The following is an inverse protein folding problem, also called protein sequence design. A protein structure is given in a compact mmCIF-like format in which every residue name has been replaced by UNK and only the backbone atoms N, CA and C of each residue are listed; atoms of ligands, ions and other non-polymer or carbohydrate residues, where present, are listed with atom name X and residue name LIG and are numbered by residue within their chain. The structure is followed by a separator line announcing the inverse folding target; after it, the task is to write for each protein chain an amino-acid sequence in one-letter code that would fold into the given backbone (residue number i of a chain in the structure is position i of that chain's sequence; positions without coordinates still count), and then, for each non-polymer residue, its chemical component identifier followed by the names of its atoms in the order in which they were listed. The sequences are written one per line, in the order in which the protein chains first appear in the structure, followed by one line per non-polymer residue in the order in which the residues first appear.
data_IF_714313501815
#
_entry.id   IF_714313501815
#
_cell.length_a   1.000
_cell.length_b   1.000
_cell.length_c   1.000
_cell.angle_alpha   90.00
_cell.angle_beta   90.00
_cell.angle_gamma   90.00
#
_symmetry.space_group_name_H-M   'P 1'
#
loop_
_entity.id
_entity.type
_entity.pdbx_description
1 polymer ?
#
# COMPACT_ATOMS: atom_id res chain seq x y z
N UNK A 1 64.18 8.62 41.34
CA UNK A 1 63.25 8.16 40.50
C UNK A 1 61.80 8.26 40.74
N UNK A 2 61.11 8.98 39.65
CA UNK A 2 59.73 9.09 39.71
C UNK A 2 59.50 9.92 39.38
N UNK A 3 59.25 10.63 38.02
CA UNK A 3 58.67 11.70 36.90
C UNK A 3 58.43 11.31 35.67
N UNK A 4 58.14 10.12 35.28
CA UNK A 4 58.49 9.35 34.22
C UNK A 4 56.95 8.24 33.49
N UNK A 5 55.67 9.13 34.25
CA UNK A 5 54.35 7.86 33.62
C UNK A 5 53.47 8.94 33.60
N UNK A 6 53.07 10.50 33.17
CA UNK A 6 52.18 11.42 32.87
C UNK A 6 52.15 11.53 31.74
N UNK A 7 52.91 11.69 30.60
CA UNK A 7 52.69 11.75 29.38
C UNK A 7 52.16 10.76 28.22
N UNK A 8 51.82 10.04 28.76
CA UNK A 8 51.22 8.65 27.82
C UNK A 8 49.44 8.51 28.03
N UNK A 9 49.21 9.47 28.37
CA UNK A 9 47.67 9.49 28.82
C UNK A 9 46.83 10.36 27.93
N UNK A 10 47.23 11.68 27.15
CA UNK A 10 46.82 12.52 26.43
C UNK A 10 46.52 12.32 25.17
N UNK A 11 47.03 11.12 24.79
CA UNK A 11 47.50 11.23 22.87
C UNK A 11 46.15 10.22 22.45
N UNK A 12 45.28 9.78 23.11
CA UNK A 12 43.79 9.22 22.26
C UNK A 12 42.71 10.42 21.70
N UNK A 13 42.69 11.61 22.97
CA UNK A 13 41.83 12.63 22.69
C UNK A 13 42.08 13.88 21.61
N UNK A 14 43.15 14.04 21.10
CA UNK A 14 43.22 14.91 19.84
C UNK A 14 43.27 14.12 18.40
N UNK A 15 43.18 12.90 18.47
CA UNK A 15 42.69 11.55 17.13
C UNK A 15 41.39 12.23 16.87
N UNK A 16 40.71 12.63 17.44
CA UNK A 16 39.27 12.72 17.17
C UNK A 16 38.50 14.16 16.57
N UNK A 17 39.57 14.94 17.37
CA UNK A 17 39.75 16.50 16.79
C UNK A 17 40.14 16.32 15.16
N UNK A 18 40.12 15.98 14.51
CA UNK A 18 41.01 15.86 13.10
C UNK A 18 40.18 14.96 11.93
N UNK A 19 38.66 14.79 12.58
CA UNK A 19 38.16 14.35 11.77
C UNK A 19 37.17 15.44 10.19
N UNK A 20 37.43 15.27 9.21
CA UNK A 20 37.16 16.31 8.73
C UNK A 20 35.58 16.49 8.24
N UNK A 21 35.32 17.32 8.56
CA UNK A 21 33.82 17.63 8.51
C UNK A 21 33.42 17.55 7.10
N UNK A 22 33.80 17.91 6.06
CA UNK A 22 33.21 16.96 4.66
C UNK A 22 32.49 15.61 4.93
N UNK A 23 33.78 15.12 5.68
CA UNK A 23 33.58 13.33 6.14
C UNK A 23 32.51 12.64 6.96
N UNK A 24 31.81 13.92 7.79
CA UNK A 24 31.28 13.64 8.56
C UNK A 24 29.28 14.08 7.71
N UNK A 25 29.66 15.04 7.06
CA UNK A 25 28.48 15.22 5.96
C UNK A 25 28.21 14.65 5.01
N UNK A 26 29.38 13.84 4.55
CA UNK A 26 29.05 12.76 3.10
C UNK A 26 28.35 11.74 4.33
N UNK A 27 28.67 11.10 5.33
CA UNK A 27 28.28 9.87 5.97
C UNK A 27 26.76 10.11 6.54
N UNK A 28 26.66 11.18 7.03
CA UNK A 28 25.04 11.72 6.64
C UNK A 28 24.39 11.59 6.01
N UNK A 29 24.72 12.37 4.85
CA UNK A 29 23.94 12.35 3.76
C UNK A 29 23.99 10.67 3.02
N UNK A 30 25.04 9.84 3.01
CA UNK A 30 24.76 8.45 2.44
C UNK A 30 23.67 8.00 3.62
N UNK A 31 23.90 7.82 4.84
CA UNK A 31 22.68 7.45 5.79
C UNK A 31 21.31 8.33 5.75
N UNK A 32 20.96 9.18 5.23
CA UNK A 32 19.80 9.70 4.78
C UNK A 32 19.27 9.48 3.47
N UNK A 33 20.49 9.19 2.23
CA UNK A 33 20.12 8.53 1.35
C UNK A 33 19.25 6.86 1.38
N UNK A 34 20.05 5.85 2.21
CA UNK A 34 19.81 4.70 2.76
C UNK A 34 18.08 4.82 3.32
N UNK A 35 17.90 5.71 4.33
CA UNK A 35 16.69 5.31 5.16
C UNK A 35 15.63 6.08 4.16
N UNK A 36 15.80 7.18 3.10
CA UNK A 36 14.82 7.86 2.50
C UNK A 36 13.70 6.60 1.56
N UNK A 37 15.27 5.72 1.01
CA UNK A 37 14.76 4.54 0.07
C UNK A 37 14.41 3.39 1.04
N UNK A 38 14.98 3.33 2.02
CA UNK A 38 13.70 2.18 2.94
C UNK A 38 12.69 2.49 3.10
N UNK A 39 12.41 4.19 3.56
CA UNK A 39 10.76 4.30 3.57
C UNK A 39 10.08 4.12 2.80
N UNK A 40 10.38 4.22 1.46
CA UNK A 40 10.26 4.50 -0.06
C UNK A 40 9.66 3.25 -0.34
N UNK A 41 10.65 2.37 -0.16
CA UNK A 41 10.76 0.56 -0.08
C UNK A 41 8.96 0.28 0.46
N UNK A 42 9.28 0.90 1.80
CA UNK A 42 8.42 0.11 2.59
C UNK A 42 7.02 0.35 2.51
N UNK A 43 6.59 1.94 1.70
CA UNK A 43 5.47 2.61 1.04
C UNK A 43 5.00 1.58 0.17
N UNK A 44 6.12 1.34 -0.61
CA UNK A 44 5.88 0.49 -2.04
C UNK A 44 5.16 -0.61 -2.12
N UNK A 45 5.94 -1.46 -0.93
CA UNK A 45 5.41 -2.67 -0.13
C UNK A 45 4.03 -2.67 0.41
N UNK A 46 3.96 -1.90 1.13
CA UNK A 46 2.62 -1.23 1.92
C UNK A 46 1.18 -1.44 1.34
N UNK A 47 1.22 -0.36 0.10
CA UNK A 47 0.85 -0.04 -1.59
C UNK A 47 0.13 -1.57 -1.91
N UNK A 48 0.86 -2.10 -2.55
CA UNK A 48 0.99 -3.40 -3.35
C UNK A 48 -0.12 -4.36 -2.11
N UNK A 49 0.57 -4.49 -1.01
CA UNK A 49 -0.17 -5.46 -0.19
C UNK A 49 -1.80 -4.68 -0.33
N UNK A 50 -1.83 -3.16 0.21
CA UNK A 50 -3.38 -3.05 0.35
C UNK A 50 -4.07 -3.74 -0.72
N UNK A 51 -3.82 -2.97 -1.83
CA UNK A 51 -4.23 -3.20 -3.39
C UNK A 51 -4.79 -4.96 -3.53
N UNK A 52 -3.65 -5.75 -3.23
CA UNK A 52 -4.55 -7.52 -2.88
C UNK A 52 -5.02 -7.50 -2.40
N UNK A 53 -5.09 -7.16 -0.76
CA UNK A 53 -6.00 -7.20 0.20
C UNK A 53 -7.50 -6.63 -0.03
N UNK A 54 -7.98 -5.83 -0.80
CA UNK A 54 -9.12 -5.16 -1.19
C UNK A 54 -9.58 -6.35 -2.09
N UNK A 55 -8.83 -6.17 -3.18
CA UNK A 55 -8.97 -7.25 -4.30
C UNK A 55 -9.13 -8.47 -3.48
N UNK A 56 -8.66 -9.22 -2.79
CA UNK A 56 -9.05 -10.34 -2.30
C UNK A 56 -10.39 -10.88 -1.36
N UNK A 57 -10.61 -9.48 -0.52
CA UNK A 57 -12.09 -9.18 -0.04
C UNK A 57 -13.33 -8.81 -0.88
N UNK A 58 -12.83 -8.06 -2.03
CA UNK A 58 -13.83 -7.80 -3.38
C UNK A 58 -14.10 -9.47 -4.03
N UNK A 59 -13.12 -10.29 -4.04
CA UNK A 59 -12.97 -11.29 -4.55
C UNK A 59 -14.40 -12.48 -4.45
N UNK A 60 -14.23 -12.07 -2.76
CA UNK A 60 -15.33 -13.17 -1.79
C UNK A 60 -16.90 -12.71 -1.78
N UNK A 61 -16.51 -11.65 -2.17
CA UNK A 61 -18.13 -10.64 -2.23
C UNK A 61 -18.41 -10.72 -3.83
N UNK A 62 -18.02 -11.02 -4.72
CA UNK A 62 -17.92 -11.33 -6.27
C UNK A 62 -18.67 -12.60 -6.27
N UNK A 63 -17.93 -13.92 -5.30
CA UNK A 63 -18.38 -14.87 -5.20
C UNK A 63 -19.89 -14.95 -4.77
N UNK A 64 -20.27 -14.40 -3.78
CA UNK A 64 -21.74 -14.50 -3.75
C UNK A 64 -22.68 -13.76 -4.29
N UNK A 65 -22.21 -13.29 -5.09
CA UNK A 65 -23.04 -12.23 -5.99
C UNK A 65 -23.01 -13.07 -6.96
N UNK A 66 -22.08 -14.26 -8.17
CA UNK A 66 -21.83 -14.81 -8.97
C UNK A 66 -23.64 -15.70 -9.08
N UNK A 67 -23.65 -16.33 -7.65
CA UNK A 67 -24.88 -17.25 -7.90
C UNK A 67 -26.20 -16.61 -8.51
N UNK A 68 -26.31 -15.23 -8.49
CA UNK A 68 -27.62 -14.59 -8.37
C UNK A 68 -27.72 -14.08 -10.01
N UNK A 69 -26.36 -13.20 -10.56
CA UNK A 69 -25.95 -12.29 -11.96
C UNK A 69 -24.41 -13.28 -12.25
N UNK A 70 -24.75 -14.23 -12.89
CA UNK A 70 -23.28 -14.46 -13.49
C UNK A 70 -22.62 -13.64 -14.55
N UNK A 71 -23.56 -13.53 -15.47
CA UNK A 71 -22.70 -12.37 -16.86
C UNK A 71 -22.53 -11.09 -16.06
N UNK A 72 -23.12 -10.39 -15.56
CA UNK A 72 -23.19 -9.18 -15.10
C UNK A 72 -21.66 -9.37 -13.78
N UNK A 73 -21.73 -10.11 -12.82
CA UNK A 73 -20.93 -10.69 -11.78
C UNK A 73 -19.49 -10.48 -12.91
N UNK A 74 -18.96 -11.57 -13.85
CA UNK A 74 -18.37 -11.71 -14.38
C UNK A 74 -17.45 -10.46 -15.45
N UNK A 75 -18.25 -9.75 -15.82
CA UNK A 75 -18.03 -8.28 -16.36
C UNK A 75 -17.46 -7.37 -15.28
N UNK A 76 -17.75 -7.15 -14.21
CA UNK A 76 -17.62 -6.40 -12.98
C UNK A 76 -16.31 -6.78 -12.55
N UNK A 77 -16.16 -7.89 -12.11
CA UNK A 77 -15.01 -8.91 -11.86
C UNK A 77 -13.76 -8.64 -12.33
N UNK A 78 -13.73 -8.64 -13.99
CA UNK A 78 -12.73 -8.59 -15.23
C UNK A 78 -12.40 -7.23 -15.17
N UNK A 79 -13.21 -5.92 -14.94
CA UNK A 79 -12.81 -4.76 -15.32
C UNK A 79 -12.35 -4.12 -13.91
N UNK A 80 -12.21 -4.93 -12.66
CA UNK A 80 -11.90 -4.74 -11.07
C UNK A 80 -10.63 -5.12 -11.27
N UNK A 81 -10.39 -6.00 -11.96
CA UNK A 81 -9.25 -7.19 -11.98
C UNK A 81 -7.74 -6.19 -12.96
N UNK A 82 -8.66 -5.29 -14.11
CA UNK A 82 -7.60 -4.79 -15.36
C UNK A 82 -7.35 -2.94 -14.62
N UNK A 83 -8.28 -2.84 -13.26
CA UNK A 83 -8.48 -1.68 -12.94
C UNK A 83 -6.94 -2.11 -11.62
N UNK A 84 -7.08 -3.14 -11.07
CA UNK A 84 -6.57 -3.27 -10.01
C UNK A 84 -5.12 -3.63 -10.49
N UNK A 85 -4.50 -4.05 -11.74
CA UNK A 85 -3.56 -4.85 -12.62
C UNK A 85 -2.94 -3.10 -13.04
N UNK A 86 -3.75 -2.21 -13.53
CA UNK A 86 -3.31 -0.57 -14.08
C UNK A 86 -2.45 -0.05 -12.65
N UNK A 87 -3.30 -0.29 -11.85
CA UNK A 87 -2.38 0.47 -9.88
C UNK A 87 -1.32 -0.33 -9.80
N UNK A 88 -1.14 -1.59 -10.17
CA UNK A 88 -0.41 -2.60 -9.89
C UNK A 88 0.77 -2.41 -10.32
N UNK A 89 0.86 -1.79 -12.05
CA UNK A 89 1.41 -1.50 -12.59
C UNK A 89 2.10 -0.27 -12.03
N UNK A 90 1.57 0.55 -12.43
CA UNK A 90 1.81 1.88 -11.72
C UNK A 90 3.19 1.89 -10.82
N UNK A 91 3.13 1.01 -10.01
CA UNK A 91 4.31 0.78 -8.76
C UNK A 91 5.48 1.35 -9.09
N UNK A 92 5.70 0.05 -10.96
CA UNK A 92 7.04 -0.09 -11.18
C UNK A 92 7.63 0.81 -12.03
N UNK A 93 6.26 1.75 -12.43
CA UNK A 93 7.22 3.14 -13.60
C UNK A 93 7.79 4.46 -12.89
N UNK A 94 6.95 4.67 -12.21
CA UNK A 94 7.23 6.30 -11.36
C UNK A 94 6.48 6.16 -10.05
N UNK A 95 6.78 5.43 -8.90
CA UNK A 95 6.08 4.98 -7.41
C UNK A 95 6.22 6.42 -6.70
N UNK A 96 5.13 7.69 -6.59
CA UNK A 96 5.54 8.52 -5.74
C UNK A 96 3.97 8.52 -4.72
N UNK A 97 4.68 9.10 -3.78
CA UNK A 97 4.16 8.20 -2.51
C UNK A 97 2.51 9.08 -2.65
N UNK A 98 2.58 10.24 -2.62
CA UNK A 98 1.19 11.30 -2.83
C UNK A 98 0.40 10.64 -3.70
N UNK A 99 0.65 10.44 -4.58
CA UNK A 99 0.18 10.03 -6.04
C UNK A 99 -0.42 8.82 -5.71
N UNK A 100 0.33 7.98 -5.54
CA UNK A 100 -0.30 6.56 -4.74
C UNK A 100 -0.84 6.18 -3.50
N UNK A 101 -1.06 7.48 -2.88
CA UNK A 101 -1.92 7.81 -1.87
C UNK A 101 -3.43 8.16 -2.49
N UNK A 102 -3.24 8.97 -3.02
CA UNK A 102 -4.62 9.57 -3.93
C UNK A 102 -5.13 8.11 -4.75
N UNK A 103 -4.23 7.51 -5.74
CA UNK A 103 -4.76 6.03 -6.38
C UNK A 103 -5.35 5.33 -5.23
N UNK A 104 -4.90 4.93 -4.26
CA UNK A 104 -4.99 4.04 -3.47
C UNK A 104 -6.84 4.07 -2.93
N UNK A 105 -6.67 5.63 -2.50
CA UNK A 105 -7.67 6.12 -2.02
C UNK A 105 -9.28 6.51 -3.21
N UNK A 106 -8.97 6.54 -4.07
CA UNK A 106 -9.72 6.50 -5.55
C UNK A 106 -10.17 5.06 -6.16
N UNK A 107 -9.52 3.93 -5.49
CA UNK A 107 -9.46 2.32 -5.17
C UNK A 107 -10.28 1.87 -4.57
N UNK A 108 -10.20 2.63 -3.48
CA UNK A 108 -11.19 2.55 -2.24
C UNK A 108 -12.19 2.89 -2.68
N UNK A 109 -12.35 4.06 -2.75
CA UNK A 109 -13.84 4.54 -3.37
C UNK A 109 -14.72 4.16 -4.28
N UNK A 110 -14.02 3.28 -5.68
CA UNK A 110 -14.45 2.61 -6.80
C UNK A 110 -15.11 1.18 -5.84
N UNK A 111 -13.94 0.66 -5.46
CA UNK A 111 -14.70 -0.62 -4.45
C UNK A 111 -15.57 -0.42 -3.41
N UNK A 112 -15.78 0.92 -2.63
CA UNK A 112 -17.15 0.69 -2.15
C UNK A 112 -18.49 0.84 -3.04
N UNK A 113 -18.33 1.97 -3.87
CA UNK A 113 -19.76 2.31 -5.24
C UNK A 113 -19.92 0.78 -5.75
N UNK A 114 -18.93 -0.02 -6.27
CA UNK A 114 -19.47 -1.24 -6.72
C UNK A 114 -19.71 -2.17 -5.67
N UNK A 115 -19.89 -1.85 -4.65
CA UNK A 115 -20.15 -2.84 -3.44
C UNK A 115 -21.73 -2.24 -3.28
N UNK A 116 -22.07 -0.80 -2.90
CA UNK A 116 -23.29 -0.13 -3.06
C UNK A 116 -23.97 -0.44 -4.43
N UNK A 117 -23.23 -0.75 -5.94
CA UNK A 117 -23.95 -0.97 -7.01
C UNK A 117 -24.91 -2.43 -6.66
N UNK A 118 -24.03 -3.50 -6.21
CA UNK A 118 -24.15 -4.82 -6.35
C UNK A 118 -25.72 -4.53 -5.40
N UNK A 119 -25.42 -3.88 -4.13
CA UNK A 119 -26.42 -3.82 -3.43
C UNK A 119 -27.85 -3.38 -3.82
N UNK A 120 -27.55 -2.43 -4.82
CA UNK A 120 -28.93 -1.94 -5.05
C UNK A 120 -29.49 -2.58 -6.39
N UNK A 121 -28.73 -3.50 -7.11
CA UNK A 121 -29.06 -4.64 -8.07
C UNK A 121 -29.83 -5.69 -7.65
N UNK A 122 -29.00 -5.75 -6.62
CA UNK A 122 -30.06 -7.08 -5.63
C UNK A 122 -31.14 -6.63 -4.85
N UNK A 123 -31.62 -5.69 -4.37
CA UNK A 123 -32.70 -5.06 -4.26
C UNK A 123 -33.57 -5.34 -4.61
N UNK A 124 -33.44 -4.57 -6.30
CA UNK A 124 -34.28 -4.54 -7.52
C UNK A 124 -34.68 -5.94 -7.23
N UNK A 125 -34.58 -7.13 -7.98
CA UNK A 125 -35.06 -8.18 -8.29
C UNK A 125 -35.77 -9.02 -6.94
N UNK A 126 -35.62 -8.76 -5.63
CA UNK A 126 -36.48 -9.26 -4.53
C UNK A 126 -38.37 -8.44 -4.18
N UNK A 127 -37.74 -7.33 -4.80
CA UNK A 127 -39.21 -6.12 -4.61
C UNK A 127 -40.16 -6.70 -5.65
N UNK A 128 -39.38 -7.41 -6.67
CA UNK A 128 -40.11 -8.16 -8.04
C UNK A 128 -41.17 -9.40 -8.00
N UNK A 129 -40.27 -10.31 -6.58
CA UNK A 129 -40.96 -11.92 -6.36
C UNK A 129 -41.61 -11.99 -5.08
N UNK A 130 -42.90 -10.77 -5.20
CA UNK A 130 -43.69 -11.23 -3.93
C UNK A 130 -44.52 -12.07 -4.51
N UNK A 131 -44.36 -13.28 -4.32
CA UNK A 131 -44.82 -14.63 -4.52
C UNK A 131 -45.86 -14.51 -3.68
N UNK A 132 -47.29 -14.55 -4.77
CA UNK A 132 -48.31 -15.15 -2.77
C UNK A 132 -48.11 -16.51 -2.67
N UNK A 133 -48.33 -15.91 -1.25
CA UNK A 133 -48.29 -17.18 -0.48
C UNK A 133 -49.66 -17.97 -0.34
N UNK A 134 -49.67 -18.98 -1.46
CA UNK A 134 -50.82 -20.16 -1.16
C UNK A 134 -50.98 -20.16 0.41
N UNK A 135 -52.16 -19.69 0.85
CA UNK A 135 -52.69 -20.14 2.23
C UNK A 135 -53.73 -21.44 1.79
N UNK A 136 -52.66 -22.83 2.33
CA UNK A 136 -53.28 -23.68 2.45
C UNK A 136 -53.89 -24.19 3.77
#
# INVERSE_FOLDING_TARGET
MSTLFVVTALAPLTFFNKVPQHLLETGLASVAVDVSLLINLGFMIGYVFCIMFVVVVQGEHFRTFKTEKPKICRTMMWVYHMVALGFLIYVFFDFNIIIALVLLGAFLLLSAGLNHLRERISDEDESSFIRPRRIL
#
